data_IF_596352518559
#
_entry.id   IF_596352518559
#
_cell.length_a   1.000
_cell.length_b   1.000
_cell.length_c   1.000
_cell.angle_alpha   90.00
_cell.angle_beta   90.00
_cell.angle_gamma   90.00
#
_symmetry.space_group_name_H-M   'P 1'
#
loop_
_entity.id
_entity.type
_entity.pdbx_description
1 polymer ?
#
# COMPACT_ATOMS: atom_id res chain seq x y z
N UNK A 1 -3.90 -32.24 24.67
CA UNK A 1 -3.16 -30.95 24.65
C UNK A 1 -4.42 -30.54 23.20
N UNK A 2 -5.00 -29.61 23.76
CA UNK A 2 -6.05 -28.54 22.35
C UNK A 2 -5.33 -26.98 22.26
N UNK A 3 -4.87 -27.48 20.81
CA UNK A 3 -4.36 -26.35 20.48
C UNK A 3 -5.22 -25.34 19.90
N UNK A 4 -5.80 -24.34 20.33
CA UNK A 4 -7.02 -23.40 20.38
C UNK A 4 -6.35 -22.62 19.58
N UNK A 5 -6.34 -22.63 18.21
CA UNK A 5 -5.81 -21.93 17.08
C UNK A 5 -7.28 -21.18 17.37
N UNK A 6 -7.02 -19.67 18.27
CA UNK A 6 -8.16 -18.80 17.78
C UNK A 6 -7.46 -17.47 16.68
N UNK A 7 -8.20 -18.03 15.87
CA UNK A 7 -8.27 -17.79 14.27
C UNK A 7 -8.53 -16.23 14.46
N UNK A 8 -7.52 -15.31 15.27
CA UNK A 8 -7.74 -13.63 15.01
C UNK A 8 -7.29 -13.67 13.77
N UNK A 9 -8.43 -13.65 13.06
CA UNK A 9 -8.93 -12.86 11.61
C UNK A 9 -9.25 -11.47 12.42
N UNK A 10 -8.64 -10.54 11.58
CA UNK A 10 -8.96 -8.96 12.10
C UNK A 10 -9.87 -8.66 11.38
N UNK A 11 -11.40 -8.75 12.65
CA UNK A 11 -12.67 -8.70 12.63
C UNK A 11 -12.61 -6.68 12.64
N UNK A 12 -11.62 -5.81 13.40
CA UNK A 12 -11.38 -4.86 13.12
C UNK A 12 -11.61 -4.11 12.26
N UNK A 13 -12.75 -2.86 11.30
CA UNK A 13 -12.88 -2.15 9.89
C UNK A 13 -11.89 -1.49 10.05
N UNK A 14 -11.24 -1.22 8.76
CA UNK A 14 -10.03 -0.72 8.24
C UNK A 14 -10.67 0.99 8.15
N UNK A 15 -9.70 2.06 9.16
CA UNK A 15 -9.55 3.28 9.25
C UNK A 15 -10.02 3.88 7.40
N UNK A 16 -10.23 4.69 7.11
CA UNK A 16 -10.46 5.48 5.76
C UNK A 16 -8.85 5.79 4.69
N UNK A 17 -7.56 5.98 5.85
CA UNK A 17 -6.67 6.14 5.47
C UNK A 17 -6.01 4.51 4.98
N UNK A 18 -5.99 3.28 5.78
CA UNK A 18 -5.57 2.02 5.54
C UNK A 18 -6.41 1.24 4.39
N UNK A 19 -7.56 1.79 4.20
CA UNK A 19 -9.03 1.23 3.31
C UNK A 19 -7.85 2.42 1.75
N UNK A 20 -7.46 3.55 1.78
CA UNK A 20 -7.17 4.27 0.52
C UNK A 20 -5.90 3.77 -0.10
N UNK A 21 -5.08 3.13 0.78
CA UNK A 21 -3.38 2.50 0.74
C UNK A 21 -3.94 1.30 0.60
N UNK A 22 -4.28 0.15 0.84
CA UNK A 22 -4.83 -1.24 0.50
C UNK A 22 -5.43 -1.22 -1.37
N UNK A 23 -6.42 0.12 -1.75
CA UNK A 23 -6.59 0.17 -2.62
C UNK A 23 -5.23 0.58 -3.55
N UNK A 24 -4.54 1.88 -2.91
CA UNK A 24 -3.37 2.52 -4.14
C UNK A 24 -2.36 1.37 -4.08
N UNK A 25 -1.80 0.35 -3.17
CA UNK A 25 -1.77 -0.57 -3.55
C UNK A 25 -1.99 -2.08 -4.43
N UNK A 26 -3.12 -1.74 -4.25
CA UNK A 26 -3.95 -2.98 -5.76
C UNK A 26 -3.67 -2.45 -7.22
N UNK A 27 -3.90 -1.13 -7.14
CA UNK A 27 -3.79 -0.12 -8.60
C UNK A 27 -1.79 -0.58 -8.71
N UNK A 28 -1.28 -0.06 -7.90
CA UNK A 28 0.33 -0.27 -7.86
C UNK A 28 0.82 -1.84 -8.42
N UNK A 29 0.19 -2.44 -7.90
CA UNK A 29 0.34 -4.05 -8.40
C UNK A 29 -0.20 -3.94 -10.01
N UNK A 30 -1.42 -3.75 -10.21
CA UNK A 30 -1.66 -3.69 -11.73
C UNK A 30 -0.67 -3.11 -12.54
N UNK A 31 -0.15 -2.06 -11.67
CA UNK A 31 0.83 -1.28 -12.64
C UNK A 31 2.57 -2.31 -12.98
N UNK A 32 2.67 -2.60 -11.90
CA UNK A 32 3.86 -3.48 -11.86
C UNK A 32 3.67 -4.63 -12.63
N UNK A 33 2.61 -4.85 -12.67
CA UNK A 33 2.47 -6.20 -13.62
C UNK A 33 2.69 -5.54 -15.39
N UNK A 34 1.94 -4.17 -15.21
CA UNK A 34 1.66 -3.77 -16.58
C UNK A 34 3.30 -3.51 -16.91
N UNK A 35 4.59 -3.08 -15.92
CA UNK A 35 5.92 -3.02 -17.04
C UNK A 35 6.49 -4.02 -16.90
N UNK A 36 6.61 -4.63 -15.68
CA UNK A 36 6.86 -6.35 -16.49
C UNK A 36 6.41 -7.04 -17.18
N UNK A 37 5.15 -6.79 -17.91
CA UNK A 37 5.17 -7.46 -19.35
C UNK A 37 5.63 -7.29 -20.43
N UNK A 38 6.46 -6.34 -20.59
CA UNK A 38 7.58 -5.75 -21.04
C UNK A 38 8.67 -5.38 -21.18
N UNK A 39 9.73 -5.73 -22.31
CA UNK A 39 11.26 -5.88 -21.94
C UNK A 39 11.72 -4.91 -20.84
N UNK A 40 12.37 -5.56 -19.91
CA UNK A 40 12.75 -4.49 -18.70
C UNK A 40 14.19 -3.48 -18.50
N UNK A 41 13.95 -2.07 -19.37
CA UNK A 41 14.92 -1.31 -18.96
C UNK A 41 15.14 -1.08 -17.57
N UNK A 42 16.31 -0.35 -17.22
CA UNK A 42 16.67 0.28 -16.55
C UNK A 42 15.44 1.22 -15.67
N UNK A 43 15.16 1.83 -16.01
CA UNK A 43 13.98 3.00 -16.05
C UNK A 43 12.54 2.00 -15.55
N UNK A 44 11.82 1.13 -16.35
CA UNK A 44 11.38 0.16 -15.50
C UNK A 44 11.53 -0.54 -14.30
N UNK A 45 12.52 -1.44 -14.00
CA UNK A 45 13.27 -1.98 -13.49
C UNK A 45 13.11 -0.87 -11.99
N UNK A 46 13.01 0.25 -12.07
CA UNK A 46 13.22 1.55 -10.83
C UNK A 46 12.24 1.53 -10.57
N UNK A 47 11.18 1.89 -11.57
CA UNK A 47 10.07 2.21 -11.17
C UNK A 47 9.13 1.33 -10.48
N UNK A 48 9.24 -0.41 -10.47
CA UNK A 48 8.64 -1.52 -10.14
C UNK A 48 9.12 -1.81 -8.76
N UNK A 49 10.83 -1.33 -8.83
CA UNK A 49 11.20 -1.25 -7.11
C UNK A 49 10.71 -0.51 -6.35
N UNK A 50 10.39 1.04 -6.74
CA UNK A 50 10.37 2.31 -5.85
C UNK A 50 8.61 1.94 -5.64
N UNK A 51 7.84 1.36 -6.55
CA UNK A 51 6.25 1.02 -6.34
C UNK A 51 6.28 -0.23 -5.05
N UNK A 52 7.39 -1.33 -5.64
CA UNK A 52 6.80 -2.33 -4.67
C UNK A 52 7.44 -1.44 -2.77
N UNK A 53 8.18 -1.11 -2.73
CA UNK A 53 8.92 -0.26 -1.42
C UNK A 53 7.95 0.30 -0.67
N UNK A 54 7.28 1.39 -1.91
CA UNK A 54 6.48 2.36 -1.39
C UNK A 54 5.20 1.34 -0.18
N UNK A 55 5.06 0.65 -1.09
CA UNK A 55 3.50 -0.26 -0.60
C UNK A 55 4.45 -1.67 0.17
N UNK A 56 4.86 -2.00 0.63
CA UNK A 56 5.29 -3.57 1.02
C UNK A 56 5.15 -3.69 2.38
N UNK A 57 4.48 -3.06 3.53
CA UNK A 57 4.56 -2.98 4.66
C UNK A 57 2.89 -2.83 4.67
N UNK A 58 1.89 -2.42 3.69
CA UNK A 58 0.57 -1.67 3.57
C UNK A 58 -0.28 -3.22 3.78
N UNK A 59 -0.28 -4.28 3.17
CA UNK A 59 -1.07 -5.41 3.61
C UNK A 59 -0.74 -5.96 4.78
N UNK A 60 0.73 -6.44 5.69
CA UNK A 60 0.73 -6.66 6.38
C UNK A 60 0.17 -6.14 7.86
N UNK A 61 0.35 -4.49 7.71
CA UNK A 61 -0.05 -3.38 8.61
C UNK A 61 -1.66 -3.70 8.98
N UNK A 62 -2.18 -3.73 7.67
CA UNK A 62 -4.01 -4.00 7.58
C UNK A 62 -4.36 -5.22 8.00
N UNK A 63 -3.54 -6.40 8.07
CA UNK A 63 -3.66 -7.80 8.77
C UNK A 63 -3.83 -7.76 10.21
N UNK A 64 -3.14 -6.67 10.83
CA UNK A 64 -2.82 -7.04 12.12
C UNK A 64 -4.25 -6.43 13.01
N UNK A 65 -4.59 -6.95 14.23
CA UNK A 65 -5.88 -5.47 14.92
C UNK A 65 -5.43 -4.66 15.31
N UNK A 66 -6.62 -3.81 15.83
CA UNK A 66 -6.85 -2.63 15.55
C UNK A 66 -5.87 -2.05 16.45
N UNK A 67 -5.56 -2.73 17.92
CA UNK A 67 -4.57 -2.29 19.47
C UNK A 67 -2.85 -2.28 18.52
N UNK A 68 -2.67 -3.14 17.14
CA UNK A 68 -1.63 -3.40 16.84
C UNK A 68 -1.23 -2.38 15.58
N UNK A 69 -2.64 -1.97 15.09
CA UNK A 69 -2.40 -1.23 13.83
C UNK A 69 -1.73 0.36 14.54
N UNK A 70 -2.54 0.66 15.73
CA UNK A 70 -2.52 1.94 16.00
C UNK A 70 -0.75 2.66 16.40
N UNK A 71 0.20 1.69 17.16
CA UNK A 71 1.51 2.19 17.02
C UNK A 71 1.91 2.18 15.67
N UNK A 72 1.76 1.53 14.87
CA UNK A 72 2.10 1.79 13.38
C UNK A 72 1.84 2.24 12.54
N UNK A 73 0.55 3.68 12.65
CA UNK A 73 0.31 4.73 12.27
C UNK A 73 0.90 5.69 11.29
N UNK A 74 2.27 5.61 11.52
CA UNK A 74 3.41 6.25 11.33
C UNK A 74 3.99 5.64 9.96
N UNK A 75 3.77 4.38 9.94
CA UNK A 75 4.08 3.46 8.90
C UNK A 75 3.34 3.41 7.59
N UNK A 76 1.84 3.56 7.99
CA UNK A 76 0.99 3.97 6.64
C UNK A 76 1.13 5.18 6.22
N UNK A 77 1.76 6.39 7.34
CA UNK A 77 1.53 7.81 6.53
C UNK A 77 2.74 7.81 5.80
N UNK A 78 4.20 7.27 6.30
CA UNK A 78 4.92 7.14 4.94
C UNK A 78 5.13 6.25 4.08
N UNK A 79 3.68 5.52 3.95
CA UNK A 79 3.66 4.69 3.01
C UNK A 79 2.75 5.59 2.14
N UNK A 80 1.89 6.12 2.24
CA UNK A 80 0.74 7.33 1.73
C UNK A 80 1.90 8.29 0.93
N UNK A 81 3.17 9.35 1.33
CA UNK A 81 3.75 9.58 1.03
C UNK A 81 4.59 9.22 -0.12
N UNK A 82 5.02 7.53 0.17
CA UNK A 82 6.40 7.79 -0.74
C UNK A 82 5.65 7.11 -2.00
N UNK A 83 4.12 6.34 -1.52
CA UNK A 83 3.15 6.27 -2.79
C UNK A 83 3.02 6.93 -3.61
N UNK A 84 2.95 8.72 -3.36
CA UNK A 84 2.21 9.71 -3.73
C UNK A 84 3.51 10.30 -4.59
N UNK A 85 4.74 9.89 -4.07
CA UNK A 85 5.61 10.58 -4.49
C UNK A 85 6.42 9.31 -6.18
N UNK A 86 5.86 8.20 -5.64
CA UNK A 86 6.12 7.04 -6.82
C UNK A 86 5.38 7.05 -8.08
N UNK A 87 4.03 7.29 -7.71
CA UNK A 87 3.08 7.45 -8.46
C UNK A 87 3.30 8.67 -9.49
N UNK A 88 3.54 9.99 -8.94
CA UNK A 88 3.65 11.17 -9.96
C UNK A 88 4.91 11.18 -10.43
N UNK A 89 5.73 10.71 -9.95
CA UNK A 89 7.36 10.22 -11.00
C UNK A 89 6.77 9.42 -11.58
N UNK A 90 6.36 8.06 -11.91
CA UNK A 90 6.17 7.67 -12.90
C UNK A 90 4.87 7.74 -13.81
N UNK A 91 3.91 8.54 -13.72
CA UNK A 91 2.87 9.35 -14.32
C UNK A 91 1.76 7.95 -13.78
N UNK A 92 1.88 7.48 -13.37
CA UNK A 92 0.70 6.51 -12.57
C UNK A 92 -0.66 7.22 -11.98
N UNK A 93 -1.65 7.22 -13.08
CA UNK A 93 -3.00 7.70 -12.70
C UNK A 93 -3.42 6.94 -11.72
N UNK A 94 -3.23 7.41 -10.29
CA UNK A 94 -4.09 6.42 -8.92
C UNK A 94 -5.30 7.24 -9.20
N UNK A 95 -6.25 6.28 -9.03
CA UNK A 95 -7.42 7.30 -8.47
C UNK A 95 -7.77 7.79 -7.37
N UNK A 96 -7.33 6.77 -6.44
CA UNK A 96 -7.28 6.79 -5.29
C UNK A 96 -6.35 7.96 -4.16
N UNK A 97 -5.53 7.94 -4.63
CA UNK A 97 -4.54 9.06 -4.24
C UNK A 97 -4.11 10.30 -4.49
N UNK A 98 -5.11 10.39 -5.84
CA UNK A 98 -4.78 11.86 -6.33
C UNK A 98 -6.10 13.23 -5.98
N UNK A 99 -6.94 12.14 -5.17
CA UNK A 99 -8.71 12.93 -5.05
C UNK A 99 -8.77 12.93 -3.57
N UNK A 100 -7.94 12.18 -2.60
CA UNK A 100 -7.90 12.94 -1.27
C UNK A 100 -7.21 14.87 -1.06
N UNK A 101 -8.17 15.72 -1.21
CA UNK A 101 -7.86 16.89 -0.58
C UNK A 101 -6.99 16.86 0.70
N UNK A 102 -6.00 17.49 0.12
CA UNK A 102 -4.65 17.60 1.37
C UNK A 102 -6.06 18.78 2.69
N UNK A 103 -6.20 18.46 3.23
CA UNK A 103 -7.15 18.78 4.57
C UNK A 103 -6.27 19.85 5.07
N UNK A 104 -6.80 21.13 4.95
CA UNK A 104 -6.51 22.12 5.61
C UNK A 104 -6.51 21.94 7.43
#
# INVERSE_FOLDING_TARGET
MQHTDTDHRSDAPLNGVERTLLLATAEALVEIRRLASKPLTKDTQQAIRELADAFHNVPRVAAYTMEEREPLAFLMQAAEQQARMAFERYGVASGVLVGSPATE
#
